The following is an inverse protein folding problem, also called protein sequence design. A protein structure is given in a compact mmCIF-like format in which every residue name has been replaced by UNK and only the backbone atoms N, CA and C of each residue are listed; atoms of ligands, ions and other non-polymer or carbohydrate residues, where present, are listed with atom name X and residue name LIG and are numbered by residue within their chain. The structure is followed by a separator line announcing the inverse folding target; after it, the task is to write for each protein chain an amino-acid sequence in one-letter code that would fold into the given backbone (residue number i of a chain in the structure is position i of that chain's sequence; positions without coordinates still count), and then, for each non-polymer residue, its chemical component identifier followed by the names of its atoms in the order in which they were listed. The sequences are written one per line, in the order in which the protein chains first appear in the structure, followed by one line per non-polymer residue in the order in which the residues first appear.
data_IF_622379573365
#
_entry.id   IF_622379573365
#
_cell.length_a   1.000
_cell.length_b   1.000
_cell.length_c   1.000
_cell.angle_alpha   90.00
_cell.angle_beta   90.00
_cell.angle_gamma   90.00
#
_symmetry.space_group_name_H-M   'P 1'
#
loop_
_entity.id
_entity.type
_entity.pdbx_description
1 polymer ?
#
# COMPACT_ATOMS: atom_id res chain seq x y z
N UNK A 1 -12.78 -15.76 -21.78
CA UNK A 1 -12.52 -14.34 -21.45
C UNK A 1 -12.81 -15.19 -19.97
N UNK A 2 -11.68 -14.60 -18.58
CA UNK A 2 -11.84 -14.31 -17.04
C UNK A 2 -11.55 -13.21 -16.70
N UNK A 3 -12.50 -12.98 -16.23
CA UNK A 3 -12.58 -11.72 -15.24
C UNK A 3 -11.09 -11.31 -15.00
N UNK A 4 -10.60 -10.22 -14.99
CA UNK A 4 -9.20 -8.70 -14.47
C UNK A 4 -10.04 -8.89 -12.53
N UNK A 5 -9.38 -9.29 -12.39
CA UNK A 5 -8.89 -8.80 -10.81
C UNK A 5 -8.01 -7.94 -10.30
N UNK A 6 -8.23 -7.21 -9.79
CA UNK A 6 -6.93 -6.34 -9.11
C UNK A 6 -7.23 -5.83 -7.60
N UNK A 7 -5.93 -6.67 -6.36
CA UNK A 7 -6.09 -6.38 -5.52
C UNK A 7 -5.45 -5.40 -4.76
N UNK A 8 -5.89 -4.36 -4.07
CA UNK A 8 -5.06 -3.15 -3.72
C UNK A 8 -4.30 -3.92 -2.23
N UNK A 9 -3.17 -4.61 -2.36
CA UNK A 9 -2.52 -5.02 -0.62
C UNK A 9 -2.22 -3.96 -0.29
N UNK A 10 -1.06 -3.75 0.21
CA UNK A 10 -0.05 -3.28 1.45
C UNK A 10 1.35 -3.20 1.81
N UNK A 11 1.78 -2.39 1.59
CA UNK A 11 3.16 -3.01 2.07
C UNK A 11 3.56 -3.56 3.62
N UNK A 12 2.60 -3.05 4.45
CA UNK A 12 2.21 -3.62 5.76
C UNK A 12 2.14 -5.01 5.95
N UNK A 13 2.49 -5.71 5.05
CA UNK A 13 2.51 -7.44 4.93
C UNK A 13 3.90 -7.67 5.20
N UNK A 14 5.25 -6.89 5.26
CA UNK A 14 6.48 -7.30 5.27
C UNK A 14 6.55 -7.19 7.04
N UNK A 15 6.03 -6.69 8.04
CA UNK A 15 5.92 -6.64 9.37
C UNK A 15 7.38 -6.01 9.97
N UNK A 16 8.09 -6.65 10.95
CA UNK A 16 9.40 -5.95 11.27
C UNK A 16 10.48 -5.79 10.06
N UNK A 17 10.88 -4.91 9.57
CA UNK A 17 11.84 -4.76 8.66
C UNK A 17 13.17 -5.48 8.65
N UNK A 18 13.38 -5.72 7.85
CA UNK A 18 14.95 -6.80 6.90
C UNK A 18 15.44 -5.42 7.30
N UNK A 19 16.93 -5.34 7.32
CA UNK A 19 18.06 -4.23 7.01
C UNK A 19 17.52 -4.34 5.60
N UNK A 20 17.08 -3.25 4.80
CA UNK A 20 17.06 -2.48 3.79
C UNK A 20 16.00 -2.39 3.10
N UNK A 21 15.67 -2.40 1.86
CA UNK A 21 14.27 -1.80 1.42
C UNK A 21 13.54 -3.19 0.60
N UNK A 22 12.78 -3.35 0.86
CA UNK A 22 11.55 -4.50 1.02
C UNK A 22 11.80 -4.64 -0.67
N UNK A 23 11.59 -5.75 -0.77
CA UNK A 23 11.30 -6.22 -2.41
C UNK A 23 10.16 -7.01 -2.50
N UNK A 24 9.80 -7.64 -3.79
CA UNK A 24 8.39 -8.22 -3.97
C UNK A 24 8.77 -9.79 -4.10
N UNK A 25 9.90 -10.61 -3.60
CA UNK A 25 10.57 -11.49 -2.53
C UNK A 25 10.93 -11.48 -1.15
N UNK A 26 10.85 -10.41 -0.50
CA UNK A 26 10.52 -10.13 0.89
C UNK A 26 9.64 -10.94 1.49
N UNK A 27 10.06 -11.77 2.71
CA UNK A 27 9.18 -12.74 3.09
C UNK A 27 8.03 -12.27 3.97
N UNK A 28 6.54 -12.59 3.89
CA UNK A 28 5.60 -11.90 4.69
C UNK A 28 5.98 -12.03 6.12
N UNK A 29 6.00 -11.17 6.66
CA UNK A 29 6.34 -11.23 8.39
C UNK A 29 5.14 -10.39 9.28
N UNK A 30 3.80 -10.77 8.98
CA UNK A 30 2.60 -9.95 9.67
C UNK A 30 2.81 -9.67 11.06
N UNK A 31 3.26 -9.15 11.68
CA UNK A 31 3.04 -8.87 13.12
C UNK A 31 1.79 -8.68 13.80
N UNK A 32 0.86 -8.47 13.39
CA UNK A 32 -0.18 -8.02 13.80
C UNK A 32 -1.55 -8.55 13.29
N UNK A 33 -2.26 -9.07 13.90
CA UNK A 33 -4.19 -10.28 13.77
C UNK A 33 -4.85 -8.75 14.08
N UNK A 34 -4.90 -8.16 15.09
CA UNK A 34 -6.00 -7.20 15.78
C UNK A 34 -5.53 -5.69 15.98
N UNK A 35 -6.41 -4.51 15.32
CA UNK A 35 -6.44 -3.29 15.90
C UNK A 35 -5.56 -2.52 15.07
N UNK A 36 -5.75 -1.65 14.25
CA UNK A 36 -5.47 -0.15 13.67
C UNK A 36 -4.45 -0.78 12.64
N UNK A 37 -3.98 -1.54 12.85
CA UNK A 37 -2.82 -2.33 11.46
C UNK A 37 -4.10 -3.42 10.80
N UNK A 38 -5.15 -2.58 10.89
CA UNK A 38 -5.82 -3.80 9.83
C UNK A 38 -5.82 -4.25 8.38
N UNK A 39 -5.30 -5.88 8.96
CA UNK A 39 -5.83 -6.41 7.38
C UNK A 39 -4.19 -6.65 6.96
N UNK A 40 -3.68 -6.51 7.92
CA UNK A 40 -1.75 -7.09 6.91
C UNK A 40 -1.82 -8.94 6.80
N UNK A 41 -2.44 -9.48 7.91
CA UNK A 41 -2.57 -11.01 7.89
C UNK A 41 -3.65 -11.58 6.52
N UNK A 42 -4.71 -10.69 6.81
CA UNK A 42 -5.84 -11.14 5.76
C UNK A 42 -5.24 -10.34 4.30
N UNK A 43 -4.79 -9.51 4.22
CA UNK A 43 -3.77 -8.81 2.81
C UNK A 43 -3.05 -10.17 2.06
N UNK A 44 -1.90 -10.52 3.21
CA UNK A 44 -1.21 -11.38 2.76
C UNK A 44 -1.90 -13.17 2.79
N UNK A 45 -3.48 -13.60 2.85
CA UNK A 45 -3.67 -14.46 2.58
C UNK A 45 -4.19 -14.23 1.52
N UNK A 46 -5.08 -13.31 1.31
CA UNK A 46 -5.44 -13.05 -0.22
C UNK A 46 -4.46 -12.43 -1.29
N UNK A 47 -3.30 -12.00 -0.94
CA UNK A 47 -2.13 -11.93 -2.07
C UNK A 47 -2.12 -13.77 -2.43
N UNK A 48 -1.98 -14.54 -1.14
CA UNK A 48 -1.45 -16.13 -2.13
C UNK A 48 -2.91 -16.40 -2.42
N UNK A 49 -3.89 -16.16 -2.39
CA UNK A 49 -5.34 -17.10 -2.88
C UNK A 49 -5.40 -16.32 -4.19
N UNK A 50 -5.02 -15.23 -4.08
CA UNK A 50 -5.39 -14.50 -5.80
C UNK A 50 -4.53 -15.43 -6.89
N UNK A 51 -2.72 -15.39 -6.21
CA UNK A 51 -1.83 -16.23 -7.04
C UNK A 51 -2.20 -17.43 -7.16
N UNK A 52 -3.15 -18.32 -6.32
CA UNK A 52 -3.21 -19.87 -6.68
C UNK A 52 -4.58 -19.86 -7.83
N UNK A 53 -5.16 -18.35 -7.58
CA UNK A 53 -6.27 -18.60 -8.54
C UNK A 53 -5.85 -18.14 -9.86
N UNK A 54 -4.86 -17.47 -10.23
CA UNK A 54 -4.27 -16.65 -11.01
C UNK A 54 -3.79 -18.37 -11.76
N UNK A 55 -2.62 -18.86 -11.18
CA UNK A 55 -1.97 -20.00 -11.32
C UNK A 55 -3.05 -21.18 -11.96
N UNK A 56 -4.19 -21.28 -11.80
CA UNK A 56 -4.94 -22.02 -12.00
C UNK A 56 -5.73 -21.60 -13.17
N UNK A 57 -5.67 -20.44 -13.77
CA UNK A 57 -6.49 -19.95 -14.70
C UNK A 57 -8.11 -19.65 -14.17
N UNK A 58 -8.42 -19.37 -12.99
CA UNK A 58 -10.15 -19.29 -12.71
C UNK A 58 -10.25 -17.97 -12.88
N UNK A 59 -8.84 -16.68 -12.79
CA UNK A 59 -9.38 -15.40 -12.88
C UNK A 59 -7.62 -14.93 -13.67
N UNK A 60 -7.59 -13.81 -14.16
CA UNK A 60 -6.57 -12.70 -14.39
C UNK A 60 -6.54 -11.95 -13.09
N UNK A 61 -5.52 -12.11 -12.17
CA UNK A 61 -5.74 -11.42 -10.91
C UNK A 61 -4.11 -11.22 -10.88
N UNK A 62 -4.34 -9.75 -10.41
CA UNK A 62 -2.91 -8.86 -10.12
C UNK A 62 -2.98 -7.87 -8.87
N UNK A 63 -1.94 -8.16 -7.79
CA UNK A 63 -1.82 -7.45 -6.74
C UNK A 63 -1.22 -6.45 -7.20
N UNK A 64 -1.48 -5.20 -6.08
CA UNK A 64 -0.81 -3.97 -6.29
C UNK A 64 0.09 -3.89 -4.51
N UNK A 65 0.86 -4.28 -4.32
CA UNK A 65 0.84 -3.42 -2.50
C UNK A 65 1.34 -1.96 -2.46
N UNK A 66 0.58 -1.19 -2.20
CA UNK A 66 0.47 -0.08 -1.92
C UNK A 66 0.75 0.72 -1.08
N UNK A 67 2.02 2.06 -0.57
CA UNK A 67 2.47 2.19 0.23
C UNK A 67 1.52 3.59 0.85
N UNK A 68 2.12 4.25 1.80
CA UNK A 68 0.72 5.04 2.34
C UNK A 68 0.15 6.35 1.41
N UNK A 69 -0.91 6.27 1.25
CA UNK A 69 -1.29 7.63 0.02
C UNK A 69 -1.69 8.59 0.75
N UNK A 70 -0.95 9.60 0.69
CA UNK A 70 -1.43 11.07 1.05
C UNK A 70 -1.50 12.23 0.82
N UNK A 71 -1.80 13.58 0.68
CA UNK A 71 -2.54 13.89 1.89
C UNK A 71 -3.72 13.15 1.57
N UNK A 72 -4.38 12.64 2.85
CA UNK A 72 -5.79 12.15 2.36
C UNK A 72 -6.88 13.44 2.93
N UNK A 73 -7.86 13.59 1.83
CA UNK A 73 -8.78 14.78 2.18
C UNK A 73 -9.49 14.34 3.74
N UNK A 74 -9.76 13.26 4.08
CA UNK A 74 -10.96 13.44 5.18
C UNK A 74 -9.98 12.56 6.38
N UNK A 75 -10.38 13.12 7.77
CA UNK A 75 -9.82 12.85 8.84
C UNK A 75 -9.61 11.10 9.34
N UNK A 76 -8.40 10.44 9.16
CA UNK A 76 -8.47 8.76 9.34
C UNK A 76 -7.75 8.88 10.94
N UNK A 77 -7.81 7.41 11.23
CA UNK A 77 -7.20 7.27 12.27
C UNK A 77 -5.87 6.37 11.85
N UNK A 78 -4.99 6.38 13.06
CA UNK A 78 -3.72 5.69 12.97
C UNK A 78 -2.38 6.46 12.05
N UNK A 79 -1.60 5.39 11.87
CA UNK A 79 -0.41 6.11 11.49
C UNK A 79 -0.48 6.64 10.17
N UNK A 80 -1.39 6.19 8.60
CA UNK A 80 -1.69 7.17 7.77
C UNK A 80 -2.12 8.51 7.76
N UNK A 81 -2.91 8.82 9.05
CA UNK A 81 -3.73 9.37 9.57
C UNK A 81 -2.36 10.79 9.97
N UNK A 82 -1.32 10.50 10.50
CA UNK A 82 -0.56 11.22 11.42
C UNK A 82 0.45 11.46 10.27
N UNK A 83 0.60 11.07 9.14
CA UNK A 83 1.36 11.36 7.81
C UNK A 83 0.56 12.35 7.02
N UNK A 84 -0.38 12.10 7.09
CA UNK A 84 -1.28 13.25 6.13
C UNK A 84 -1.50 14.45 6.72
N UNK A 85 -1.76 14.54 8.66
CA UNK A 85 -2.31 15.55 9.60
C UNK A 85 -0.87 16.39 9.18
N UNK A 86 0.10 16.11 9.42
CA UNK A 86 1.58 17.08 9.45
C UNK A 86 1.70 17.78 7.93
N UNK A 87 0.58 17.15 6.48
CA UNK A 87 0.20 18.02 5.52
C UNK A 87 -0.54 18.86 5.35
N UNK A 88 -1.58 18.13 5.53
CA UNK A 88 -3.01 19.21 5.48
C UNK A 88 -3.07 20.08 6.70
N UNK A 89 -3.17 19.81 8.02
CA UNK A 89 -3.36 20.97 8.50
C UNK A 89 -2.45 22.30 8.44
N UNK A 90 -1.05 22.58 8.46
CA UNK A 90 -0.52 23.41 7.53
C UNK A 90 -1.32 23.84 6.34
N UNK A 91 -1.31 23.68 5.12
CA UNK A 91 -2.10 23.74 4.28
C UNK A 91 -3.50 24.49 4.34
N UNK A 92 -4.06 24.18 5.73
CA UNK A 92 -5.26 24.79 6.26
C UNK A 92 -5.08 26.09 7.30
N UNK A 93 -3.72 26.22 7.35
CA UNK A 93 -2.79 27.31 8.54
C UNK A 93 -3.83 26.56 9.70
N UNK A 94 -4.11 25.42 9.86
CA UNK A 94 -4.01 25.08 11.16
C UNK A 94 -2.83 24.78 11.83
N UNK A 95 -3.06 24.58 13.15
CA UNK A 95 -1.71 23.75 14.21
C UNK A 95 -1.57 22.10 13.81
N UNK A 96 -0.38 21.60 13.74
CA UNK A 96 -0.67 20.17 13.83
C UNK A 96 0.26 19.59 14.43
N UNK A 97 -0.25 18.83 15.73
CA UNK A 97 0.32 18.36 16.42
C UNK A 97 1.28 17.20 15.82
N UNK A 98 2.36 16.84 16.09
CA UNK A 98 3.20 15.89 15.68
C UNK A 98 3.26 14.55 16.22
N UNK A 99 2.42 13.62 16.34
CA UNK A 99 2.44 12.16 17.37
C UNK A 99 3.66 11.12 16.64
N UNK A 100 4.76 11.30 15.84
CA UNK A 100 5.46 10.18 14.98
C UNK A 100 6.85 10.72 15.90
N UNK A 101 8.03 10.15 15.81
CA UNK A 101 9.46 10.47 15.83
C UNK A 101 9.87 11.12 14.80
N UNK A 102 10.42 12.40 14.44
CA UNK A 102 10.79 13.05 13.12
C UNK A 102 11.58 11.89 12.47
N UNK A 103 12.38 11.30 13.01
CA UNK A 103 13.23 9.77 12.29
C UNK A 103 12.67 8.93 11.71
N UNK A 104 11.27 8.58 12.09
CA UNK A 104 10.67 7.54 11.76
C UNK A 104 11.00 7.44 10.10
N UNK A 105 11.20 6.36 9.21
CA UNK A 105 10.81 6.15 7.78
C UNK A 105 9.90 5.39 7.89
N UNK A 106 9.41 6.25 6.47
CA UNK A 106 7.60 5.68 6.23
C UNK A 106 7.83 5.85 5.12
N UNK A 107 6.96 4.62 4.05
CA UNK A 107 6.91 4.65 2.86
C UNK A 107 5.42 5.79 2.33
N UNK A 108 5.91 6.82 1.81
CA UNK A 108 4.76 7.76 1.50
C UNK A 108 4.55 7.99 -0.04
N UNK A 109 3.63 8.28 -0.34
CA UNK A 109 2.99 8.50 -2.18
C UNK A 109 1.92 9.20 -2.01
N UNK A 110 2.15 10.08 -3.60
CA UNK A 110 0.98 10.61 -3.77
C UNK A 110 -0.04 10.01 -4.52
N UNK A 111 -1.81 10.45 -4.59
CA UNK A 111 -2.79 9.31 -5.12
C UNK A 111 -2.20 9.55 -7.01
N UNK A 112 -1.90 10.15 -7.15
CA UNK A 112 -1.64 10.48 -8.93
C UNK A 112 -0.59 9.81 -9.44
N UNK A 113 0.57 9.87 -8.16
CA UNK A 113 1.88 9.50 -8.90
C UNK A 113 1.55 7.37 -8.69
N UNK A 114 0.92 7.30 -7.88
CA UNK A 114 0.14 5.60 -7.44
C UNK A 114 -0.88 5.32 -8.83
N UNK A 115 -1.83 6.02 -9.20
CA UNK A 115 -2.70 5.82 -10.30
C UNK A 115 -1.56 5.41 -11.24
N UNK A 116 -0.80 6.08 -11.74
CA UNK A 116 -0.18 6.44 -12.78
C UNK A 116 0.86 5.12 -13.35
N UNK A 117 1.53 4.85 -11.74
CA UNK A 117 2.46 4.27 -11.70
C UNK A 117 2.17 3.15 -12.16
N UNK A 118 0.71 2.42 -11.34
CA UNK A 118 -0.20 0.73 -11.10
C UNK A 118 -0.94 0.67 -12.39
N UNK A 119 -1.16 2.18 -12.92
CA UNK A 119 -2.08 1.73 -14.70
C UNK A 119 -1.66 3.16 -15.40
N UNK A 120 -0.07 2.28 -15.94
CA UNK A 120 0.62 3.21 -16.97
C UNK A 120 -0.63 3.05 -18.06
N UNK A 121 -0.57 4.39 -18.98
CA UNK A 121 -1.50 4.51 -20.13
C UNK A 121 -0.85 3.76 -21.00
N UNK A 122 -1.83 2.72 -22.01
CA UNK A 122 -1.71 1.68 -22.93
C UNK A 122 -0.10 2.11 -23.94
N UNK A 123 0.07 3.31 -24.08
CA UNK A 123 0.99 3.52 -24.77
C UNK A 123 2.52 3.62 -24.62
N UNK A 124 2.43 3.37 -22.77
CA UNK A 124 3.53 3.15 -22.16
C UNK A 124 3.94 1.61 -21.89
N UNK A 125 2.67 0.86 -22.33
CA UNK A 125 3.09 -0.42 -21.82
C UNK A 125 3.32 -1.71 -23.27
N UNK A 126 4.33 -0.79 -24.45
CA UNK A 126 4.11 -1.39 -25.82
C UNK A 126 6.30 -1.52 -25.99
N UNK A 127 6.55 -1.56 -24.86
CA UNK A 127 8.19 -1.78 -24.37
C UNK A 127 8.17 -2.60 -23.87
N UNK A 128 7.73 -3.48 -22.46
CA UNK A 128 8.21 -4.67 -21.86
C UNK A 128 7.20 -5.87 -22.11
N UNK A 129 7.65 -6.94 -23.37
CA UNK A 129 7.61 -8.13 -23.25
C UNK A 129 8.94 -8.69 -23.10
#
# INVERSE_FOLDING_TARGET
VGCKFIFASSGACFGERPEGPETDLTKFLPSTSYGMKLGMVTKACCELMINDYTRRNFLDGRVARLPTVIPRPERNSGLPAAFSDVLREPLLGKDCVLNLPPDMPHAVCGYRVLVRTQFPPPWELVGTR
#
